data_IF_611480153210
#
_entry.id   IF_611480153210
#
_cell.length_a   1.000
_cell.length_b   1.000
_cell.length_c   1.000
_cell.angle_alpha   90.00
_cell.angle_beta   90.00
_cell.angle_gamma   90.00
#
_symmetry.space_group_name_H-M   'P 1'
#
loop_
_entity.id
_entity.type
_entity.pdbx_description
1 polymer ?
#
# COMPACT_ATOMS: atom_id res chain seq x y z
N UNK A 1 3.80 -19.35 15.09
CA UNK A 1 3.82 -18.74 13.72
C UNK A 1 2.96 -18.40 13.28
N UNK A 2 2.15 -17.29 12.89
CA UNK A 2 0.71 -17.34 12.56
C UNK A 2 0.27 -16.62 11.34
N UNK A 3 -0.20 -17.33 10.25
CA UNK A 3 -0.35 -16.77 9.04
C UNK A 3 -1.93 -17.02 8.92
N UNK A 4 -2.68 -15.60 8.94
CA UNK A 4 -4.44 -15.68 8.90
C UNK A 4 -4.92 -16.17 7.74
N UNK A 5 -4.39 -15.75 6.47
CA UNK A 5 -4.68 -15.69 4.59
C UNK A 5 -3.96 -15.71 4.15
N UNK A 6 -4.14 -16.23 2.59
CA UNK A 6 -3.39 -17.01 1.80
C UNK A 6 -1.99 -15.77 1.52
N UNK A 7 -2.75 -14.77 1.39
CA UNK A 7 -1.99 -13.19 1.33
C UNK A 7 -0.92 -12.76 2.34
N UNK A 8 -1.50 -12.88 3.31
CA UNK A 8 -0.36 -12.58 3.91
C UNK A 8 0.63 -13.58 4.48
N UNK A 9 1.40 -12.72 5.42
CA UNK A 9 2.72 -13.51 5.60
C UNK A 9 2.98 -13.31 7.32
N UNK A 10 3.92 -14.45 7.92
CA UNK A 10 4.19 -14.40 9.16
C UNK A 10 5.34 -13.06 9.39
N UNK A 11 5.11 -12.33 11.11
CA UNK A 11 6.36 -11.20 11.03
C UNK A 11 7.48 -11.64 10.59
N UNK A 12 7.94 -12.82 11.21
CA UNK A 12 9.15 -13.64 11.29
C UNK A 12 9.65 -13.60 9.90
N UNK A 13 8.68 -13.88 8.54
CA UNK A 13 8.96 -14.18 7.55
C UNK A 13 9.50 -13.28 6.64
N UNK A 14 8.55 -11.98 7.32
CA UNK A 14 9.02 -10.18 6.51
C UNK A 14 10.15 -9.88 6.97
N UNK A 15 10.62 -9.93 8.49
CA UNK A 15 12.31 -10.37 8.96
C UNK A 15 13.32 -11.09 7.90
N UNK A 16 13.02 -12.16 7.56
CA UNK A 16 14.06 -13.10 7.08
C UNK A 16 14.06 -12.77 5.31
N UNK A 17 12.89 -12.34 4.60
CA UNK A 17 12.82 -11.49 3.56
C UNK A 17 13.39 -10.81 3.40
N UNK A 18 13.43 -9.71 4.28
CA UNK A 18 13.90 -8.27 3.52
C UNK A 18 15.69 -8.09 4.21
N UNK A 19 16.08 -9.13 4.96
CA UNK A 19 17.28 -9.50 5.09
C UNK A 19 18.22 -10.20 3.88
N UNK A 20 17.16 -11.20 3.32
CA UNK A 20 17.20 -11.79 2.49
C UNK A 20 18.03 -10.88 1.45
N UNK A 21 16.94 -10.00 0.93
CA UNK A 21 17.21 -9.12 -0.17
C UNK A 21 18.86 -8.37 0.22
N UNK A 22 18.97 -7.85 0.99
CA UNK A 22 20.57 -7.51 1.49
C UNK A 22 21.56 -8.61 1.45
N UNK A 23 21.29 -9.68 1.61
CA UNK A 23 22.32 -10.58 1.32
C UNK A 23 22.17 -10.58 -0.22
N UNK A 24 21.22 -11.30 -0.49
CA UNK A 24 21.11 -11.66 -1.72
C UNK A 24 21.82 -10.80 -2.96
N UNK A 25 21.27 -9.83 -2.80
CA UNK A 25 21.92 -8.47 -3.73
C UNK A 25 23.03 -7.46 -3.35
N UNK A 26 23.41 -7.50 -2.65
CA UNK A 26 24.06 -6.38 -2.14
C UNK A 26 25.51 -7.23 -1.56
N UNK A 27 25.63 -8.26 -0.65
CA UNK A 27 26.69 -8.51 0.11
C UNK A 27 27.02 -10.33 -1.32
N UNK A 28 26.16 -10.63 -1.94
CA UNK A 28 26.34 -11.82 -3.00
C UNK A 28 26.66 -10.84 -4.34
N UNK A 29 26.85 -9.75 -4.72
CA UNK A 29 27.67 -8.72 -5.82
C UNK A 29 29.03 -9.46 -5.64
N UNK A 30 29.63 -9.89 -4.68
CA UNK A 30 30.84 -10.22 -4.56
C UNK A 30 30.99 -11.44 -5.31
N UNK A 31 31.67 -12.48 -5.78
CA UNK A 31 31.61 -14.06 -6.17
C UNK A 31 32.11 -14.62 -4.74
N UNK A 32 33.05 -13.76 -4.46
CA UNK A 32 33.65 -14.74 -3.10
C UNK A 32 32.47 -14.90 -1.54
N UNK A 33 31.61 -14.08 -1.93
CA UNK A 33 31.03 -14.20 -1.02
C UNK A 33 29.86 -15.59 -0.67
N UNK A 34 30.00 -15.91 0.36
CA UNK A 34 29.18 -17.21 0.84
C UNK A 34 28.16 -16.61 1.71
N UNK A 35 26.99 -17.78 1.14
CA UNK A 35 25.37 -17.32 2.24
C UNK A 35 25.78 -17.85 3.35
N UNK A 36 24.83 -17.06 4.13
CA UNK A 36 24.38 -17.79 5.36
C UNK A 36 23.40 -19.14 5.30
N UNK A 37 22.97 -19.47 4.84
CA UNK A 37 22.52 -20.74 4.53
C UNK A 37 22.26 -21.05 2.91
N UNK A 38 22.60 -21.63 2.39
CA UNK A 38 21.92 -21.51 0.82
C UNK A 38 20.52 -22.03 0.56
N UNK A 39 20.10 -22.82 1.64
CA UNK A 39 18.26 -23.00 1.51
C UNK A 39 17.51 -22.16 1.64
N UNK A 40 17.96 -20.64 2.47
CA UNK A 40 17.62 -19.94 2.39
C UNK A 40 16.54 -18.78 1.16
N UNK A 41 17.72 -18.96 0.40
CA UNK A 41 17.29 -18.55 -1.29
C UNK A 41 15.59 -18.98 -1.67
N UNK A 42 15.33 -20.62 -1.51
CA UNK A 42 14.19 -21.21 -1.55
C UNK A 42 13.10 -20.66 -0.16
N UNK A 43 13.68 -20.51 0.78
CA UNK A 43 12.44 -20.10 2.00
C UNK A 43 12.00 -18.71 2.19
N UNK A 44 13.18 -17.49 1.47
CA UNK A 44 12.89 -15.96 1.88
C UNK A 44 12.66 -15.70 0.01
N UNK A 45 13.23 -16.41 -1.01
CA UNK A 45 12.84 -15.52 -1.73
C UNK A 45 10.85 -15.63 -1.89
N UNK A 46 10.61 -14.47 -2.69
CA UNK A 46 9.15 -14.58 -3.06
C UNK A 46 8.38 -14.79 -4.90
N UNK A 47 9.47 -14.03 -5.29
CA UNK A 47 9.06 -13.94 -6.76
C UNK A 47 10.08 -13.82 -7.95
N UNK A 48 11.23 -13.96 -7.42
CA UNK A 48 12.59 -13.59 -8.60
C UNK A 48 12.72 -15.09 -8.88
N UNK A 49 11.99 -15.31 -10.36
CA UNK A 49 11.64 -16.84 -10.95
C UNK A 49 13.57 -16.92 -11.37
N UNK A 50 14.09 -16.03 -11.92
CA UNK A 50 15.81 -15.96 -11.97
C UNK A 50 16.24 -16.65 -11.29
N UNK A 51 16.32 -16.59 -9.43
CA UNK A 51 16.77 -16.69 -8.34
C UNK A 51 16.69 -18.38 -8.65
N UNK A 52 15.69 -18.81 -8.71
CA UNK A 52 15.17 -20.36 -8.61
C UNK A 52 13.67 -20.45 -7.60
N UNK A 53 13.10 -21.52 -7.22
CA UNK A 53 12.30 -21.56 -7.11
C UNK A 53 11.84 -21.14 -5.17
N UNK A 54 10.65 -20.27 -5.32
CA UNK A 54 10.54 -20.35 -3.90
C UNK A 54 8.88 -20.84 -2.83
N UNK A 55 9.52 -21.26 -1.80
CA UNK A 55 8.42 -21.41 -1.17
C UNK A 55 7.16 -20.73 -0.94
N UNK A 56 5.74 -20.99 -1.70
CA UNK A 56 4.54 -20.80 -1.63
C UNK A 56 3.96 -20.05 -0.78
N UNK A 57 3.75 -18.63 -0.87
CA UNK A 57 2.74 -17.40 0.22
C UNK A 57 1.95 -18.23 0.95
N UNK A 58 1.17 -19.26 0.14
CA UNK A 58 0.07 -19.91 1.42
C UNK A 58 0.53 -20.65 2.41
N UNK A 59 1.43 -21.00 2.10
CA UNK A 59 2.46 -22.37 2.94
C UNK A 59 3.51 -21.65 4.10
N UNK A 60 3.43 -20.03 3.66
CA UNK A 60 4.92 -19.65 5.05
C UNK A 60 4.70 -19.39 6.53
N UNK A 61 3.70 -19.78 6.38
CA UNK A 61 2.65 -20.12 8.02
C UNK A 61 3.31 -21.76 8.57
N UNK A 62 3.71 -22.33 7.68
CA UNK A 62 4.05 -23.83 8.05
C UNK A 62 5.79 -23.43 8.34
N UNK A 63 6.02 -22.44 8.02
CA UNK A 63 8.01 -22.30 8.63
C UNK A 63 8.01 -22.30 10.03
N UNK A 64 8.15 -23.39 10.42
CA UNK A 64 8.58 -23.47 12.15
C UNK A 64 9.92 -23.14 12.50
N UNK A 65 10.57 -23.68 10.95
CA UNK A 65 12.06 -23.30 11.23
C UNK A 65 12.65 -22.30 9.96
N UNK A 66 13.54 -21.65 10.10
CA UNK A 66 14.29 -21.32 11.31
C UNK A 66 13.58 -20.65 11.75
N UNK A 67 14.48 -20.83 13.40
CA UNK A 67 14.00 -20.11 15.11
C UNK A 67 13.17 -18.71 14.79
N UNK A 68 12.68 -17.57 15.92
CA UNK A 68 12.79 -16.34 15.48
C UNK A 68 14.24 -16.08 15.94
N UNK A 69 14.73 -16.53 16.52
CA UNK A 69 16.05 -16.27 17.27
C UNK A 69 17.51 -16.12 15.85
N UNK A 70 17.04 -17.59 15.49
CA UNK A 70 18.03 -17.82 14.45
C UNK A 70 17.36 -16.77 12.82
N UNK A 71 16.46 -16.13 12.78
CA UNK A 71 16.43 -14.98 11.83
C UNK A 71 16.31 -13.09 12.51
N UNK A 72 16.94 -13.41 13.82
CA UNK A 72 17.34 -12.51 14.67
C UNK A 72 19.11 -12.03 14.07
N UNK A 73 19.49 -13.13 14.47
CA UNK A 73 20.62 -13.50 14.54
C UNK A 73 21.55 -12.95 12.93
N UNK A 74 20.38 -13.59 11.60
CA UNK A 74 20.69 -13.50 10.82
C UNK A 74 20.80 -12.09 9.87
N UNK A 75 19.62 -11.49 10.69
CA UNK A 75 19.55 -9.87 9.93
C UNK A 75 20.63 -9.07 10.98
N UNK A 76 21.03 -9.64 12.18
CA UNK A 76 22.07 -8.73 12.95
C UNK A 76 23.27 -9.17 11.78
N UNK A 77 24.01 -10.29 11.81
CA UNK A 77 25.23 -10.68 10.76
C UNK A 77 25.11 -9.62 9.76
N UNK A 78 23.58 -9.92 8.73
CA UNK A 78 23.52 -9.19 7.54
C UNK A 78 23.79 -7.88 7.55
N UNK A 79 23.08 -7.07 8.79
CA UNK A 79 23.05 -5.86 8.71
C UNK A 79 24.58 -5.20 9.39
N UNK A 80 25.07 -5.97 9.84
CA UNK A 80 26.69 -5.68 10.34
C UNK A 80 27.80 -5.81 8.87
N UNK A 81 27.56 -6.66 8.10
CA UNK A 81 28.51 -7.30 7.23
C UNK A 81 28.16 -5.40 6.17
N UNK A 82 26.63 -5.37 5.62
CA UNK A 82 26.56 -4.01 4.96
C UNK A 82 27.01 -3.11 5.31
N UNK A 83 26.83 -2.41 6.65
CA UNK A 83 27.39 -1.51 7.93
C UNK A 83 28.80 -1.32 6.91
N UNK A 84 29.30 -2.23 7.38
CA UNK A 84 30.78 -2.49 7.34
C UNK A 84 31.80 -2.10 6.13
N UNK A 85 30.99 -3.00 4.77
CA UNK A 85 31.35 -2.50 3.37
C UNK A 85 31.12 -0.96 2.94
N UNK A 86 29.57 -0.45 3.37
CA UNK A 86 29.01 1.16 3.34
C UNK A 86 30.38 1.74 4.21
N UNK A 87 30.67 1.87 5.21
CA UNK A 87 31.95 2.43 5.97
C UNK A 87 33.19 2.29 5.21
N UNK A 88 33.38 1.35 4.62
CA UNK A 88 34.69 1.13 4.26
C UNK A 88 34.44 1.81 2.90
N UNK A 89 33.68 2.24 2.26
CA UNK A 89 33.52 3.14 0.76
C UNK A 89 33.89 1.85 -0.05
N UNK A 90 33.68 0.37 0.39
CA UNK A 90 33.90 -0.98 -0.68
C UNK A 90 32.60 -1.09 -1.98
N UNK A 91 31.75 -0.73 -1.76
CA UNK A 91 30.28 -0.98 -2.05
C UNK A 91 30.76 0.33 -3.73
N UNK A 92 30.59 -0.93 -4.61
CA UNK A 92 30.82 -0.51 -6.26
C UNK A 92 28.97 0.17 -6.66
N UNK A 93 29.23 1.53 -7.31
CA UNK A 93 27.80 2.54 -7.35
C UNK A 93 26.67 1.53 -7.79
N UNK A 94 26.96 0.33 -8.24
CA UNK A 94 25.69 -0.18 -8.95
C UNK A 94 25.18 -0.93 -7.44
N UNK A 95 26.08 -1.79 -7.03
CA UNK A 95 25.42 -2.20 -5.44
C UNK A 95 25.47 -1.08 -4.60
N UNK A 96 25.42 0.33 -4.40
CA UNK A 96 24.88 1.05 -3.60
C UNK A 96 23.30 1.42 -4.16
N UNK A 97 22.79 1.68 -5.72
CA UNK A 97 21.90 1.72 -6.16
C UNK A 97 21.15 0.31 -5.21
N UNK A 98 21.15 -0.47 -5.39
CA UNK A 98 20.60 -1.81 -5.15
C UNK A 98 20.35 -1.64 -3.54
N UNK A 99 21.31 -1.23 -2.66
CA UNK A 99 21.26 -1.16 -1.16
C UNK A 99 19.85 0.12 -1.47
N UNK A 100 20.07 1.39 -1.92
CA UNK A 100 18.88 1.65 -1.93
C UNK A 100 17.72 1.33 -2.19
N UNK A 101 17.84 0.64 -3.44
CA UNK A 101 16.05 -0.02 -3.66
C UNK A 101 16.27 -1.07 -2.71
N UNK A 102 17.02 -1.72 -1.66
CA UNK A 102 16.80 -2.41 -0.76
C UNK A 102 16.33 -2.16 0.47
N UNK A 103 16.37 -0.46 1.17
CA UNK A 103 15.96 0.13 1.72
C UNK A 103 14.37 0.38 1.78
N UNK A 104 13.67 0.99 0.04
CA UNK A 104 12.82 1.39 -0.31
C UNK A 104 11.93 -0.40 -0.04
N UNK A 105 12.31 -1.15 -0.45
CA UNK A 105 11.84 -2.44 -0.21
C UNK A 105 11.44 -2.96 1.13
N UNK A 106 12.33 -2.46 2.25
CA UNK A 106 12.22 -2.80 3.51
C UNK A 106 11.02 -1.93 4.15
N UNK A 107 10.89 -0.55 3.46
CA UNK A 107 9.67 0.41 3.98
C UNK A 107 8.37 -0.37 3.34
N UNK A 108 8.43 -0.82 2.03
CA UNK A 108 6.91 -1.52 1.97
C UNK A 108 6.74 -3.18 2.79
N UNK A 109 7.77 -3.65 3.25
CA UNK A 109 7.30 -4.63 4.13
C UNK A 109 6.87 -4.32 5.54
N UNK A 110 7.32 -3.02 6.32
CA UNK A 110 7.15 -2.20 7.35
C UNK A 110 5.47 -2.36 7.52
N UNK A 111 5.51 -1.89 6.31
CA UNK A 111 3.84 -1.40 6.23
C UNK A 111 3.01 -2.99 5.93
N UNK A 112 3.54 -3.64 4.93
CA UNK A 112 2.77 -5.01 5.25
C UNK A 112 2.74 -5.85 6.32
N UNK A 113 3.54 -5.87 7.61
CA UNK A 113 3.74 -6.28 8.38
C UNK A 113 2.75 -5.55 9.17
N UNK A 114 2.50 -5.13 9.26
CA UNK A 114 1.61 -4.07 10.01
C UNK A 114 0.49 -4.20 9.61
N UNK A 115 -0.31 -4.75 8.21
CA UNK A 115 -1.33 -4.92 7.64
C UNK A 115 -1.67 -6.59 8.20
N UNK A 116 -0.45 -7.20 8.24
CA UNK A 116 -0.31 -8.53 8.30
C UNK A 116 -0.81 -8.92 9.66
N UNK A 117 -0.17 -7.95 10.73
CA UNK A 117 -0.04 -7.98 12.25
C UNK A 117 -1.71 -7.83 12.39
N UNK A 118 -2.35 -7.03 12.13
CA UNK A 118 -3.56 -6.54 11.83
C UNK A 118 -4.75 -7.52 11.66
N UNK A 119 -4.53 -8.42 10.36
CA UNK A 119 -5.12 -9.00 10.55
C UNK A 119 -5.61 -10.74 11.38
N UNK A 120 -4.56 -11.02 11.52
CA UNK A 120 -4.01 -12.07 11.95
C UNK A 120 -4.66 -11.86 13.85
N UNK A 121 -4.06 -10.53 14.20
CA UNK A 121 -4.56 -10.56 15.27
C UNK A 121 -6.67 -10.31 15.42
N UNK A 122 -6.63 -9.40 14.81
CA UNK A 122 -8.48 -9.66 13.74
C UNK A 122 -9.01 -10.88 13.77
N UNK A 123 -8.35 -11.78 13.50
CA UNK A 123 -8.96 -13.45 13.20
C UNK A 123 -8.53 -14.04 14.55
N UNK A 124 -8.15 -13.81 15.77
CA UNK A 124 -8.02 -14.13 17.08
C UNK A 124 -9.19 -14.04 18.06
N UNK A 125 -9.48 -14.82 18.55
CA UNK A 125 -10.99 -14.52 19.00
C UNK A 125 -11.24 -13.67 20.29
N UNK A 126 -9.66 -13.35 20.55
CA UNK A 126 -9.42 -12.41 22.18
C UNK A 126 -9.43 -11.21 21.03
N UNK A 127 -9.14 -10.51 19.53
CA UNK A 127 -9.15 -9.63 19.36
C UNK A 127 -7.66 -8.67 20.03
N UNK A 128 -6.47 -9.10 20.40
CA UNK A 128 -5.65 -8.35 20.95
C UNK A 128 -5.10 -7.33 20.07
N UNK A 129 -4.69 -5.98 21.28
CA UNK A 129 -4.23 -4.94 20.24
C UNK A 129 -2.55 -5.65 19.98
N UNK A 130 -1.62 -4.54 18.95
CA UNK A 130 -0.82 -4.67 18.61
C UNK A 130 0.12 -3.57 19.80
N UNK A 131 -0.38 -2.74 19.82
CA UNK A 131 -0.40 -1.43 21.21
C UNK A 131 -1.32 -1.07 21.43
N UNK A 132 -1.41 -1.33 22.63
CA UNK A 132 -2.59 -0.69 23.09
C UNK A 132 -2.92 1.10 23.84
N UNK A 133 -1.57 1.54 23.66
CA UNK A 133 -1.38 3.11 23.95
C UNK A 133 -1.55 3.91 22.49
N UNK A 134 -1.80 3.52 20.98
CA UNK A 134 -1.79 3.98 20.35
C UNK A 134 -2.89 5.43 20.67
N UNK A 135 -2.90 6.39 20.04
CA UNK A 135 -3.51 7.98 20.18
C UNK A 135 -4.77 7.53 19.15
N UNK A 136 -5.65 8.03 19.73
CA UNK A 136 -6.77 8.54 18.59
C UNK A 136 -6.89 10.35 19.04
N UNK A 137 -7.37 10.88 17.73
CA UNK A 137 -7.00 11.83 17.41
C UNK A 137 -9.11 12.62 16.58
N UNK A 138 -9.59 13.14 17.40
CA UNK A 138 -11.20 13.16 16.87
C UNK A 138 -10.91 14.54 16.50
N UNK A 139 -11.61 14.98 15.40
CA UNK A 139 -11.64 16.44 14.82
C UNK A 139 -13.26 16.51 13.88
N UNK A 140 -13.86 17.61 14.32
CA UNK A 140 -15.05 17.35 13.37
C UNK A 140 -14.26 17.23 11.75
N UNK A 141 -15.39 16.42 10.54
CA UNK A 141 -14.98 16.21 9.21
C UNK A 141 -15.17 17.68 8.67
N UNK A 142 -14.17 18.43 7.59
CA UNK A 142 -14.83 19.16 6.94
C UNK A 142 -16.00 18.47 5.92
N UNK A 143 -16.74 19.62 5.59
CA UNK A 143 -17.34 19.28 4.35
C UNK A 143 -16.83 19.11 3.40
N UNK A 144 -17.68 18.33 2.49
CA UNK A 144 -16.95 17.46 1.19
C UNK A 144 -17.24 18.68 0.19
N UNK A 145 -16.23 19.09 -0.48
CA UNK A 145 -16.05 19.86 -1.75
C UNK A 145 -16.01 19.46 -2.89
N UNK A 146 -16.28 19.88 -3.89
CA UNK A 146 -16.01 19.40 -5.28
C UNK A 146 -14.61 20.90 -5.96
N UNK A 147 -13.61 20.41 -5.82
CA UNK A 147 -12.28 21.35 -6.20
C UNK A 147 -12.33 20.26 -7.96
N UNK A 148 -12.82 22.26 -8.49
CA UNK A 148 -12.39 21.67 -10.81
C UNK A 148 -11.30 21.82 -11.11
N UNK A 149 -11.12 21.17 -11.85
CA UNK A 149 -9.77 21.13 -13.04
C UNK A 149 -10.27 21.13 -14.35
N UNK A 150 -9.42 22.03 -14.58
CA UNK A 150 -9.79 22.05 -16.19
C UNK A 150 -8.71 20.97 -17.16
N UNK A 151 -9.36 20.98 -17.99
CA UNK A 151 -8.73 19.58 -19.29
C UNK A 151 -7.33 20.39 -19.34
N UNK A 152 -6.50 19.79 -19.55
CA UNK A 152 -4.80 19.60 -19.40
C UNK A 152 -4.23 18.70 -20.46
N UNK A 153 -3.22 18.94 -21.04
CA UNK A 153 -2.29 18.07 -21.41
C UNK A 153 -1.26 18.04 -20.28
N UNK A 154 -1.07 17.30 -18.93
CA UNK A 154 -0.11 17.61 -18.40
C UNK A 154 0.92 15.99 -18.15
N UNK A 155 1.86 16.20 -17.28
CA UNK A 155 2.99 15.06 -17.73
C UNK A 155 2.71 14.35 -15.92
N UNK A 156 2.18 12.69 -15.77
CA UNK A 156 2.59 11.93 -15.31
C UNK A 156 3.88 10.61 -14.89
N UNK A 157 4.32 10.83 -13.57
CA UNK A 157 5.36 9.60 -14.10
C UNK A 157 6.25 10.06 -13.21
N UNK A 158 7.97 9.06 -13.14
CA UNK A 158 9.11 10.17 -12.47
C UNK A 158 9.95 9.47 -13.93
N UNK A 159 11.07 10.26 -13.82
CA UNK A 159 12.14 10.22 -14.44
C UNK A 159 13.08 8.57 -14.33
N UNK A 160 13.43 8.24 -15.14
CA UNK A 160 13.95 6.87 -14.69
C UNK A 160 14.89 7.06 -13.84
N UNK A 161 15.36 5.90 -12.89
CA UNK A 161 16.15 5.79 -11.76
C UNK A 161 16.76 4.93 -12.05
N UNK A 162 18.36 5.06 -12.36
CA UNK A 162 19.11 6.01 -10.99
C UNK A 162 19.79 7.26 -12.30
N UNK A 163 19.43 7.13 -13.58
CA UNK A 163 19.79 8.18 -14.16
C UNK A 163 19.72 9.61 -13.72
N UNK A 164 18.34 9.94 -12.68
CA UNK A 164 17.89 11.18 -12.13
C UNK A 164 18.29 11.33 -10.33
N UNK A 165 18.17 12.37 -10.26
CA UNK A 165 18.45 12.35 -8.41
C UNK A 165 17.09 12.22 -7.98
N UNK A 166 16.82 11.73 -7.17
CA UNK A 166 15.93 10.73 -6.11
C UNK A 166 15.49 9.40 -6.36
N UNK A 167 14.76 8.81 -5.64
CA UNK A 167 14.23 6.93 -6.23
C UNK A 167 12.80 7.26 -6.53
N UNK A 168 13.06 6.47 -7.58
CA UNK A 168 11.79 6.26 -8.65
C UNK A 168 11.10 4.26 -8.85
N UNK A 169 10.79 3.66 -8.16
CA UNK A 169 10.62 2.07 -8.56
C UNK A 169 10.30 2.08 -10.47
N UNK A 170 10.75 1.25 -10.87
CA UNK A 170 10.28 1.03 -12.59
C UNK A 170 8.54 1.55 -13.00
N UNK A 171 7.87 1.15 -12.88
CA UNK A 171 6.68 1.12 -12.64
C UNK A 171 5.93 2.33 -13.11
N UNK A 172 7.36 3.29 -11.96
CA UNK A 172 7.24 5.16 -11.92
C UNK A 172 7.15 5.38 -13.57
N UNK A 173 7.70 4.81 -14.36
CA UNK A 173 8.92 5.66 -15.20
C UNK A 173 8.41 4.61 -16.33
N UNK A 174 8.50 5.41 -17.56
CA UNK A 174 8.94 7.09 -18.05
C UNK A 174 7.97 8.06 -17.47
N UNK A 175 8.31 8.84 -17.16
CA UNK A 175 7.55 10.71 -17.00
C UNK A 175 6.87 10.80 -18.24
N UNK A 176 5.62 10.88 -18.50
CA UNK A 176 5.37 11.02 -19.78
C UNK A 176 4.05 11.74 -19.91
N UNK A 177 3.57 12.38 -20.89
CA UNK A 177 2.26 13.18 -21.18
C UNK A 177 1.12 12.43 -21.80
N UNK A 178 -0.32 13.31 -20.83
CA UNK A 178 -1.40 12.57 -21.08
C UNK A 178 -2.36 13.54 -21.31
N UNK A 179 -3.56 13.44 -21.58
CA UNK A 179 -4.74 14.28 -21.63
C UNK A 179 -4.94 13.82 -19.89
N UNK A 180 -5.47 15.28 -19.86
CA UNK A 180 -6.34 14.72 -18.16
C UNK A 180 -7.69 15.42 -18.87
N UNK A 181 -8.64 14.99 -18.71
CA UNK A 181 -10.04 15.45 -18.82
C UNK A 181 -10.12 16.40 -18.21
N UNK A 182 -11.28 17.64 -18.21
CA UNK A 182 -11.86 18.51 -17.07
C UNK A 182 -12.82 17.90 -16.16
N UNK A 183 -12.65 17.90 -15.43
CA UNK A 183 -13.03 16.66 -13.75
C UNK A 183 -13.29 17.60 -12.14
N UNK A 184 -14.08 17.46 -11.61
CA UNK A 184 -13.55 18.07 -10.27
C UNK A 184 -13.22 16.73 -9.20
N UNK A 185 -12.53 17.04 -8.00
CA UNK A 185 -11.95 16.36 -7.01
C UNK A 185 -12.30 16.30 -5.75
N UNK A 186 -12.72 15.40 -5.05
CA UNK A 186 -13.22 15.81 -4.23
C UNK A 186 -11.84 15.97 -3.08
N UNK A 187 -12.27 16.97 -1.86
CA UNK A 187 -11.63 18.05 -1.21
C UNK A 187 -10.52 17.46 -0.61
N UNK A 188 -11.34 16.18 0.21
CA UNK A 188 -11.03 14.80 0.82
C UNK A 188 -11.12 13.56 0.81
N UNK A 189 -10.98 12.00 1.49
CA UNK A 189 -11.56 11.17 1.71
C UNK A 189 -12.72 11.49 1.63
N UNK A 190 -13.46 10.19 1.43
CA UNK A 190 -14.39 9.83 1.61
C UNK A 190 -14.37 9.35 3.40
N UNK A 191 -15.37 9.61 4.20
CA UNK A 191 -15.48 9.48 5.75
C UNK A 191 -16.29 8.14 6.13
N UNK A 192 -15.79 7.53 7.18
CA UNK A 192 -17.01 6.95 7.87
C UNK A 192 -18.20 6.91 8.00
N UNK A 193 -18.80 8.22 8.28
CA UNK A 193 -19.95 8.76 8.48
C UNK A 193 -20.79 8.30 6.84
N UNK A 194 -20.24 8.97 5.58
CA UNK A 194 -20.70 8.98 4.78
C UNK A 194 -20.77 7.59 4.19
N UNK A 195 -19.80 6.89 4.24
CA UNK A 195 -19.83 5.47 3.76
C UNK A 195 -20.77 4.44 4.97
N UNK A 196 -21.68 4.72 6.17
CA UNK A 196 -22.49 4.05 7.00
C UNK A 196 -23.77 4.58 6.20
N UNK A 197 -23.88 6.09 5.67
CA UNK A 197 -24.89 6.55 4.89
C UNK A 197 -25.16 5.04 3.46
N UNK A 198 -24.28 4.86 2.76
CA UNK A 198 -23.87 4.20 1.97
C UNK A 198 -24.82 2.92 2.44
N UNK A 199 -23.92 2.14 3.32
CA UNK A 199 -24.64 0.37 3.84
C UNK A 199 -26.57 0.95 4.56
N UNK A 200 -26.31 2.24 5.32
CA UNK A 200 -28.14 2.21 5.39
C UNK A 200 -29.31 2.17 4.68
N UNK A 201 -28.65 2.89 3.16
CA UNK A 201 -29.13 2.83 1.88
C UNK A 201 -28.88 1.59 1.04
N UNK A 202 -28.78 0.41 1.98
CA UNK A 202 -28.71 -0.87 1.35
C UNK A 202 -27.48 -0.93 0.04
N UNK A 203 -26.81 -0.18 0.43
CA UNK A 203 -25.59 -0.08 -0.74
C UNK A 203 -24.92 -0.95 -1.28
N UNK A 204 -24.74 -1.95 -0.21
CA UNK A 204 -24.27 -3.73 -0.43
C UNK A 204 -25.28 -4.54 -0.67
N UNK A 205 -26.35 -4.01 -1.03
CA UNK A 205 -28.38 -4.87 -1.74
C UNK A 205 -27.86 -4.45 -2.67
N UNK A 206 -28.23 -3.02 -3.26
CA UNK A 206 -28.06 -2.90 -4.61
C UNK A 206 -27.25 -3.56 -5.77
N UNK A 207 -27.59 -4.36 -6.50
CA UNK A 207 -26.26 -4.73 -7.47
C UNK A 207 -26.35 -3.82 -8.77
N UNK A 208 -27.16 -3.08 -8.87
CA UNK A 208 -26.98 -2.04 -9.88
C UNK A 208 -25.57 -1.19 -9.77
N UNK A 209 -24.83 -1.00 -8.51
CA UNK A 209 -23.91 -0.43 -7.94
C UNK A 209 -22.57 -1.27 -7.82
N UNK A 210 -22.57 -2.00 -8.14
CA UNK A 210 -21.76 -2.86 -7.96
C UNK A 210 -20.86 -3.68 -9.86
N UNK A 211 -19.92 -3.45 -9.83
CA UNK A 211 -18.92 -4.84 -10.76
C UNK A 211 -19.13 -6.01 -10.85
N UNK A 212 -19.59 -6.39 -11.58
CA UNK A 212 -19.76 -8.40 -11.91
C UNK A 212 -19.69 -8.84 -11.04
N UNK A 213 -17.84 -9.01 -11.00
CA UNK A 213 -17.12 -9.65 -10.37
C UNK A 213 -17.05 -8.95 -8.97
N UNK A 214 -17.39 -7.79 -8.36
CA UNK A 214 -17.44 -7.40 -6.65
C UNK A 214 -18.60 -7.99 -6.32
N UNK A 215 -19.70 -8.03 -7.43
CA UNK A 215 -21.08 -8.22 -6.54
C UNK A 215 -21.22 -10.23 -6.83
N UNK A 216 -20.34 -10.48 -7.13
CA UNK A 216 -20.28 -12.26 -6.93
C UNK A 216 -19.43 -12.48 -5.83
N UNK A 217 -18.13 -11.65 -6.01
CA UNK A 217 -17.43 -11.87 -4.57
C UNK A 217 -17.59 -11.55 -3.11
N UNK A 218 -18.83 -10.39 -2.87
CA UNK A 218 -19.79 -9.82 -2.45
C UNK A 218 -20.94 -10.70 -1.71
N UNK A 219 -21.07 -11.47 -2.66
CA UNK A 219 -22.18 -12.67 -2.42
C UNK A 219 -21.70 -14.25 -1.73
N UNK A 220 -20.37 -14.01 -2.48
CA UNK A 220 -19.80 -15.47 -1.83
C UNK A 220 -19.20 -15.33 -0.58
N UNK A 221 -18.59 -14.12 0.17
CA UNK A 221 -18.25 -13.88 0.93
C UNK A 221 -18.64 -13.29 2.02
N UNK A 222 -20.19 -12.70 1.91
CA UNK A 222 -21.49 -11.97 2.47
C UNK A 222 -20.63 -10.78 3.02
N UNK A 223 -19.93 -9.83 2.04
CA UNK A 223 -19.50 -8.36 2.49
C UNK A 223 -20.90 -7.67 2.70
N UNK A 224 -20.98 -6.95 4.22
CA UNK A 224 -21.87 -6.32 4.33
C UNK A 224 -21.08 -4.86 4.57
N UNK A 225 -20.19 -4.68 4.85
CA UNK A 225 -19.42 -3.66 5.42
C UNK A 225 -17.73 -3.60 5.24
N UNK A 226 -16.92 -2.52 5.44
CA UNK A 226 -15.68 -2.55 5.58
C UNK A 226 -15.16 -3.54 6.47
N UNK A 227 -13.96 -4.16 6.20
CA UNK A 227 -13.57 -5.49 6.48
C UNK A 227 -13.05 -5.43 7.95
N UNK A 228 -12.27 -4.60 8.65
CA UNK A 228 -12.75 -4.72 10.19
C UNK A 228 -13.72 -4.15 10.79
N UNK A 229 -15.09 -3.40 10.26
CA UNK A 229 -15.99 -2.93 10.72
C UNK A 229 -16.81 -4.19 11.59
N UNK A 230 -16.87 -3.66 13.06
CA UNK A 230 -18.13 -4.60 13.89
C UNK A 230 -19.66 -4.56 13.40
N UNK A 231 -20.28 -5.66 13.57
CA UNK A 231 -21.69 -5.91 13.44
C UNK A 231 -22.75 -5.02 13.57
N UNK A 232 -22.25 -4.19 14.72
CA UNK A 232 -22.81 -3.18 15.64
C UNK A 232 -22.97 -2.02 14.87
N UNK A 233 -22.01 -1.87 13.77
CA UNK A 233 -21.48 -0.73 13.25
C UNK A 233 -20.97 0.82 13.71
N UNK A 234 -20.76 0.10 15.35
CA UNK A 234 -20.23 1.34 15.99
C UNK A 234 -18.82 1.39 16.59
N UNK A 235 -18.40 -0.01 16.48
CA UNK A 235 -17.00 -0.25 16.67
C UNK A 235 -16.30 -0.62 15.06
N UNK A 236 -14.68 -0.24 15.25
CA UNK A 236 -13.91 -1.03 14.38
C UNK A 236 -12.21 -1.55 14.99
N UNK A 237 -11.89 -2.63 14.43
CA UNK A 237 -10.70 -3.54 14.64
C UNK A 237 -9.55 -2.59 13.88
N UNK A 238 -8.68 -1.66 15.22
CA UNK A 238 -7.50 -1.28 15.09
C UNK A 238 -6.57 -2.24 15.00
N UNK A 239 -5.01 -1.30 14.65
CA UNK A 239 -3.62 -1.76 15.53
C UNK A 239 -3.71 -1.87 17.17
N UNK A 240 -4.49 -0.80 17.73
CA UNK A 240 -5.34 -0.63 19.50
C UNK A 240 -6.24 -1.69 19.45
N UNK A 241 -6.29 -2.55 19.36
CA UNK A 241 -7.64 -3.59 19.61
C UNK A 241 -8.78 -2.84 18.79
N UNK A 242 -10.02 -3.44 19.62
CA UNK A 242 -11.66 -2.92 19.28
C UNK A 242 -11.51 -1.31 19.85
N UNK A 243 -12.16 -0.56 18.86
CA UNK A 243 -12.17 0.66 19.53
C UNK A 243 -13.77 1.70 18.65
N UNK A 244 -13.97 2.56 19.54
CA UNK A 244 -15.21 3.23 18.67
C UNK A 244 -14.72 4.08 17.31
N UNK A 245 -15.50 3.43 16.27
CA UNK A 245 -15.43 4.16 15.31
C UNK A 245 -15.93 5.58 14.85
N UNK A 246 -14.38 6.14 14.73
CA UNK A 246 -14.49 7.26 14.24
C UNK A 246 -15.20 8.25 12.96
N UNK A 247 -16.46 8.67 13.42
CA UNK A 247 -17.22 8.82 11.80
C UNK A 247 -16.62 9.87 11.34
N UNK A 248 -15.42 10.26 11.76
CA UNK A 248 -15.22 11.81 10.80
C UNK A 248 -13.61 11.67 9.93
N UNK A 249 -13.64 9.74 10.19
CA UNK A 249 -12.02 9.11 9.90
C UNK A 249 -11.83 8.99 8.54
N UNK A 250 -11.53 9.30 7.63
CA UNK A 250 -11.59 8.69 6.26
C UNK A 250 -12.03 6.66 6.72
N UNK A 251 -12.38 6.39 5.69
CA UNK A 251 -12.87 5.03 5.87
C UNK A 251 -12.02 4.06 5.07
N UNK A 252 -11.50 3.24 6.15
CA UNK A 252 -10.17 2.36 5.19
C UNK A 252 -10.80 0.56 5.10
N UNK A 253 -10.16 0.29 4.55
CA UNK A 253 -10.29 -1.40 4.56
C UNK A 253 -11.43 -1.89 3.70
N UNK A 254 -11.47 -1.03 2.25
CA UNK A 254 -12.34 -0.85 1.27
C UNK A 254 -11.46 -1.70 -0.14
N UNK A 255 -12.18 -2.84 -0.95
CA UNK A 255 -11.79 -3.31 -2.07
C UNK A 255 -12.06 -1.86 -2.96
N UNK A 256 -11.82 -2.31 -3.98
CA UNK A 256 -11.89 -1.37 -5.17
C UNK A 256 -13.38 -1.71 -5.39
N UNK A 257 -14.01 -2.63 -5.47
CA UNK A 257 -15.39 -3.12 -6.12
C UNK A 257 -16.40 -2.14 -5.09
N UNK A 258 -15.67 -2.38 -3.61
CA UNK A 258 -16.66 -1.42 -2.77
C UNK A 258 -15.88 -0.02 -3.21
N UNK A 259 -15.37 0.56 -2.97
CA UNK A 259 -14.53 1.82 -3.73
C UNK A 259 -15.78 2.61 -4.68
N UNK A 260 -15.43 1.61 -5.84
CA UNK A 260 -16.32 1.73 -7.06
C UNK A 260 -18.49 1.97 -6.65
N UNK A 261 -18.45 0.66 -5.48
CA UNK A 261 -20.02 0.88 -5.70
C UNK A 261 -20.41 2.20 -4.79
N UNK A 262 -19.42 2.90 -3.77
CA UNK A 262 -19.87 3.85 -3.10
C UNK A 262 -19.85 5.05 -3.64
N UNK A 263 -18.54 4.98 -4.64
CA UNK A 263 -18.58 6.10 -5.98
C UNK A 263 -19.82 6.03 -6.98
N UNK A 264 -20.65 5.42 -7.30
CA UNK A 264 -21.60 5.26 -7.74
C UNK A 264 -23.16 5.78 -7.04
N UNK A 265 -23.04 4.91 -6.41
CA UNK A 265 -23.66 5.81 -5.15
C UNK A 265 -24.27 7.12 -4.99
N UNK A 266 -22.95 7.64 -4.70
CA UNK A 266 -22.70 8.93 -4.54
C UNK A 266 -22.90 10.01 -5.81
N UNK A 267 -23.17 9.57 -7.20
CA UNK A 267 -23.17 9.98 -8.22
C UNK A 267 -21.41 10.78 -8.70
N UNK A 268 -20.71 9.63 -8.08
CA UNK A 268 -19.28 10.21 -8.49
C UNK A 268 -18.33 9.04 -9.18
N UNK A 269 -17.56 9.41 -9.20
CA UNK A 269 -16.71 7.93 -9.68
C UNK A 269 -15.30 7.88 -9.02
N UNK A 270 -14.70 6.97 -8.73
CA UNK A 270 -12.70 6.98 -8.88
C UNK A 270 -12.06 7.98 -9.91
N UNK A 271 -10.73 8.56 -9.23
CA UNK A 271 -10.67 9.52 -10.17
C UNK A 271 -9.51 8.49 -10.87
N UNK A 272 -8.57 8.67 -12.38
CA UNK A 272 -7.81 8.35 -12.80
C UNK A 272 -6.36 8.24 -12.05
N UNK A 273 -5.65 7.67 -12.07
CA UNK A 273 -4.41 7.93 -11.41
C UNK A 273 -3.20 9.14 -12.49
N UNK A 274 -3.94 9.59 -13.13
CA UNK A 274 -3.34 10.67 -13.73
C UNK A 274 -4.19 11.84 -13.49
N UNK A 275 -5.52 12.04 -13.47
CA UNK A 275 -5.98 12.84 -12.30
C UNK A 275 -5.63 13.42 -10.90
N UNK A 276 -5.18 12.07 -10.21
CA UNK A 276 -4.96 11.85 -9.16
C UNK A 276 -3.85 12.51 -8.96
N UNK A 277 -2.50 12.01 -9.68
CA UNK A 277 -1.11 12.88 -9.71
C UNK A 277 -1.15 14.10 -9.89
N UNK A 278 -1.98 14.46 -11.08
CA UNK A 278 -1.80 16.34 -11.39
C UNK A 278 -2.17 16.67 -9.89
N UNK A 279 -3.43 16.02 -9.65
CA UNK A 279 -3.68 16.82 -8.37
C UNK A 279 -2.85 17.22 -7.28
N UNK A 280 -1.57 15.91 -7.68
CA UNK A 280 -0.99 16.12 -6.31
C UNK A 280 0.51 16.99 -6.54
N UNK A 281 1.03 17.74 -7.94
CA UNK A 281 1.35 18.47 -8.34
C UNK A 281 2.18 19.48 -7.57
N UNK A 282 3.04 19.79 -7.09
CA UNK A 282 3.37 20.61 -6.05
C UNK A 282 3.01 20.63 -4.80
N UNK A 283 2.30 19.69 -4.39
CA UNK A 283 1.47 19.76 -2.61
C UNK A 283 2.47 18.74 -1.92
N UNK A 284 2.99 19.34 -0.76
CA UNK A 284 3.85 18.97 -0.26
C UNK A 284 3.61 17.50 0.55
N UNK A 285 4.32 16.35 0.67
CA UNK A 285 4.05 15.32 1.52
C UNK A 285 4.07 15.23 2.58
N UNK A 286 2.57 16.04 3.56
CA UNK A 286 2.53 16.16 4.56
C UNK A 286 1.27 15.15 4.81
N UNK A 287 1.15 14.45 5.75
CA UNK A 287 -0.11 13.73 6.38
C UNK A 287 0.70 13.09 7.72
N UNK A 288 -0.82 12.26 7.93
CA UNK A 288 -0.94 10.68 8.74
C UNK A 288 0.04 9.48 8.37
N UNK A 289 1.32 9.38 8.73
CA UNK A 289 1.88 8.36 7.86
C UNK A 289 2.41 7.27 9.26
N UNK A 290 3.73 6.40 9.01
CA UNK A 290 3.79 5.64 10.47
C UNK A 290 4.73 6.57 11.28
N UNK A 291 5.39 7.08 10.85
CA UNK A 291 6.03 8.21 11.84
C UNK A 291 5.32 9.01 12.85
N UNK A 292 3.80 9.09 12.74
CA UNK A 292 2.86 10.02 13.51
C UNK A 292 2.35 8.87 14.68
N UNK A 293 2.91 7.48 14.37
CA UNK A 293 2.60 6.68 15.25
C UNK A 293 1.34 6.27 15.52
N UNK A 294 0.30 7.02 15.12
CA UNK A 294 -1.03 6.84 15.36
C UNK A 294 -1.62 5.19 14.50
N UNK A 295 -1.00 4.79 13.52
CA UNK A 295 -0.94 3.21 12.70
C UNK A 295 -2.71 2.95 12.35
N UNK A 296 -3.38 4.05 12.32
CA UNK A 296 -4.79 4.19 11.95
C UNK A 296 -5.22 5.61 11.50
N UNK A 297 -6.30 5.73 10.22
CA UNK A 297 -6.70 6.37 10.02
C UNK A 297 -7.05 7.99 10.78
N UNK A 298 -6.75 8.74 10.84
CA UNK A 298 -7.27 9.82 11.61
C UNK A 298 -8.36 11.16 10.52
N UNK A 299 -9.40 11.37 11.69
CA UNK A 299 -9.81 12.71 11.37
C UNK A 299 -9.27 14.31 11.19
N UNK A 300 -8.94 14.80 10.72
CA UNK A 300 -8.40 16.13 10.49
C UNK A 300 -8.92 17.54 10.67
N UNK A 301 -8.44 18.63 11.25
CA UNK A 301 -9.49 20.00 11.39
C UNK A 301 -9.33 20.08 10.09
N UNK A 302 -10.74 21.15 9.79
CA UNK A 302 -11.45 21.50 8.59
C UNK A 302 -10.12 22.69 7.75
N UNK A 303 -10.30 22.51 6.76
CA UNK A 303 -9.41 23.45 6.23
C UNK A 303 -10.15 24.23 5.01
N UNK A 304 -10.13 25.57 4.95
CA UNK A 304 -11.30 26.27 4.07
C UNK A 304 -10.80 26.48 2.69
N UNK A 305 -9.87 26.27 2.26
CA UNK A 305 -9.16 25.24 0.91
C UNK A 305 -8.33 24.41 0.68
N UNK A 306 -8.37 24.16 -0.74
CA UNK A 306 -7.21 22.65 -1.17
C UNK A 306 -7.77 21.57 -0.91
N UNK A 307 -6.71 21.14 -1.19
CA UNK A 307 -6.82 19.40 -1.04
C UNK A 307 -6.40 19.03 0.28
N UNK A 308 -7.11 18.38 0.78
CA UNK A 308 -7.11 17.57 2.42
C UNK A 308 -6.26 16.06 2.61
N UNK A 309 -5.97 15.80 3.12
CA UNK A 309 -5.75 14.26 3.33
C UNK A 309 -5.55 13.68 2.03
N UNK A 310 -4.43 14.22 1.07
CA UNK A 310 -3.67 13.36 -0.29
C UNK A 310 -2.76 12.52 -0.16
N UNK A 311 -1.95 12.84 1.03
CA UNK A 311 -1.41 11.94 1.10
C UNK A 311 -1.11 11.46 2.89
N UNK A 312 -1.23 10.13 2.94
CA UNK A 312 -1.10 9.39 4.24
C UNK A 312 -2.58 9.48 4.88
N UNK A 313 -2.82 8.27 6.16
CA UNK A 313 -4.16 8.51 6.53
C UNK A 313 -4.57 7.34 5.26
N UNK A 314 -5.05 6.55 4.32
CA UNK A 314 -5.62 5.78 3.31
C UNK A 314 -5.01 5.67 2.32
N UNK A 315 -4.31 4.90 1.28
CA UNK A 315 -4.38 4.24 0.02
C UNK A 315 -5.69 5.11 -0.87
N UNK A 316 -5.58 5.52 -1.78
CA UNK A 316 -6.46 6.02 -2.12
C UNK A 316 -6.87 5.37 -3.70
N UNK A 317 -8.12 4.64 -4.14
CA UNK A 317 -8.49 3.73 -5.37
C UNK A 317 -8.36 4.71 -6.23
N UNK A 318 -7.99 4.33 -7.35
CA UNK A 318 -8.02 4.89 -8.46
C UNK A 318 -9.07 3.85 -9.56
N UNK A 319 -9.52 4.44 -10.49
CA UNK A 319 -10.29 4.00 -11.59
C UNK A 319 -9.51 3.83 -12.73
N UNK A 320 -7.79 3.32 -12.47
CA UNK A 320 -6.87 2.74 -13.67
C UNK A 320 -6.24 1.42 -13.25
N UNK A 321 -6.24 0.78 -14.09
CA UNK A 321 -6.08 -0.71 -14.29
C UNK A 321 -4.38 -0.58 -13.87
N UNK A 322 -3.92 -1.46 -13.25
CA UNK A 322 -2.21 -1.06 -13.44
C UNK A 322 -1.27 -1.74 -14.47
N UNK A 323 -1.10 -1.05 -15.53
CA UNK A 323 -0.65 -1.31 -16.69
C UNK A 323 0.27 -0.37 -16.93
N UNK A 324 1.45 -0.75 -17.73
CA UNK A 324 3.15 -0.36 -18.33
C UNK A 324 2.55 1.03 -18.93
N UNK A 325 3.15 2.62 -18.36
CA UNK A 325 3.57 3.66 -19.01
C UNK A 325 3.51 3.18 -19.81
N UNK A 326 3.34 4.09 -21.47
CA UNK A 326 3.94 4.27 -22.73
C UNK A 326 5.51 4.64 -22.39
N UNK A 327 6.43 3.28 -23.13
CA UNK A 327 7.29 3.28 -23.09
C UNK A 327 8.42 2.86 -22.07
N UNK A 328 7.55 2.09 -21.09
CA UNK A 328 8.07 1.06 -19.91
C UNK A 328 9.50 0.59 -20.23
N UNK A 329 9.93 0.52 -19.32
CA UNK A 329 11.19 -0.73 -19.39
C UNK A 329 11.46 -1.22 -17.95
N UNK A 330 11.15 -2.42 -17.93
CA UNK A 330 11.89 -3.10 -16.47
C UNK A 330 13.21 -2.48 -16.29
N UNK A 331 13.29 -2.92 -15.06
CA UNK A 331 15.07 -3.00 -14.79
C UNK A 331 15.57 -4.04 -15.22
N UNK A 332 17.22 -3.85 -15.46
CA UNK A 332 17.72 -5.18 -15.92
C UNK A 332 18.02 -6.12 -15.15
N UNK A 333 17.90 -7.35 -15.96
CA UNK A 333 18.34 -8.52 -15.11
C UNK A 333 17.37 -8.72 -13.74
N UNK A 334 17.48 -9.66 -12.89
CA UNK A 334 16.49 -10.93 -11.73
C UNK A 334 15.67 -9.54 -11.65
N UNK A 335 16.08 -8.31 -10.69
CA UNK A 335 15.73 -6.87 -10.50
C UNK A 335 14.04 -6.22 -11.35
N UNK A 336 14.35 -6.73 -12.20
CA UNK A 336 13.38 -6.09 -13.32
C UNK A 336 11.98 -6.91 -12.92
N UNK A 337 11.93 -8.22 -12.60
CA UNK A 337 11.00 -8.87 -11.70
C UNK A 337 10.11 -8.43 -11.00
N UNK A 338 10.65 -6.76 -10.52
CA UNK A 338 10.11 -6.73 -9.51
C UNK A 338 8.78 -6.22 -9.57
N UNK A 339 8.55 -5.55 -10.45
CA UNK A 339 6.91 -4.44 -10.80
C UNK A 339 6.18 -5.07 -12.11
N UNK A 340 7.43 -5.22 -12.96
CA UNK A 340 6.80 -4.94 -14.45
C UNK A 340 5.60 -6.52 -14.60
N UNK A 341 6.12 -8.13 -13.92
CA UNK A 341 4.58 -8.87 -14.18
C UNK A 341 3.47 -8.63 -13.37
N UNK A 342 3.60 -8.32 -12.28
CA UNK A 342 2.26 -8.40 -12.04
C UNK A 342 1.36 -6.57 -12.64
N UNK A 343 1.42 -6.35 -13.37
CA UNK A 343 0.73 -5.58 -14.58
C UNK A 343 -0.11 -6.43 -15.23
N UNK A 344 -0.94 -7.01 -14.59
CA UNK A 344 -1.90 -7.82 -15.14
C UNK A 344 -3.25 -7.89 -13.57
N UNK A 345 -4.12 -7.33 -14.37
CA UNK A 345 -5.56 -7.67 -12.95
C UNK A 345 -5.23 -7.04 -11.86
N UNK A 346 -4.63 -6.16 -11.86
CA UNK A 346 -4.47 -5.09 -10.57
C UNK A 346 -5.12 -3.85 -10.69
N UNK A 347 -5.17 -3.04 -9.55
CA UNK A 347 -5.42 -1.66 -9.46
C UNK A 347 -4.61 -0.93 -9.11
N UNK A 348 -4.67 0.60 -9.85
CA UNK A 348 -3.88 1.56 -8.83
C UNK A 348 -4.04 2.04 -7.93
N UNK A 349 -3.28 2.36 -6.66
CA UNK A 349 -3.66 3.25 -6.01
C UNK A 349 -2.70 3.96 -5.50
N UNK A 350 -3.39 5.09 -4.97
CA UNK A 350 -2.15 6.19 -4.90
C UNK A 350 -2.16 7.10 -3.39
N UNK A 351 -0.95 7.83 -2.83
CA UNK A 351 -1.03 8.76 -1.54
C UNK A 351 -0.41 8.14 -0.57
N UNK A 352 -0.75 6.94 -0.25
CA UNK A 352 0.54 6.47 1.05
C UNK A 352 -0.48 5.75 2.13
N UNK A 353 -0.30 5.39 3.25
CA UNK A 353 -1.56 4.92 4.43
C UNK A 353 -0.56 6.02 5.65
N UNK A 354 -1.65 5.52 6.77
CA UNK A 354 -1.13 5.83 8.37
C UNK A 354 0.28 4.73 8.90
N UNK A 355 0.18 3.70 7.69
CA UNK A 355 1.44 2.37 7.75
C UNK A 355 2.62 3.17 7.24
N UNK A 356 2.46 3.99 6.56
CA UNK A 356 3.91 3.56 5.09
C UNK A 356 4.40 4.80 5.60
N UNK A 357 5.68 4.83 5.68
CA UNK A 357 6.70 5.46 5.97
C UNK A 357 6.35 6.53 4.78
N UNK A 358 6.94 7.98 5.41
CA UNK A 358 6.47 9.05 5.02
C UNK A 358 7.46 9.37 3.88
N UNK A 359 9.05 9.34 3.72
CA UNK A 359 9.73 9.51 2.95
C UNK A 359 10.02 8.20 1.76
N UNK A 360 9.52 6.93 1.83
CA UNK A 360 9.24 6.14 0.91
C UNK A 360 7.93 7.06 0.33
N UNK A 361 6.90 7.58 0.12
CA UNK A 361 6.18 8.34 -0.58
C UNK A 361 6.67 9.48 -1.50
N UNK A 362 6.28 9.36 -2.95
CA UNK A 362 6.14 10.58 -3.90
C UNK A 362 4.77 10.35 -4.79
N UNK A 363 4.10 11.42 -5.23
CA UNK A 363 3.40 11.97 -6.11
C UNK A 363 3.49 11.20 -7.39
N UNK A 364 4.35 10.57 -7.76
CA UNK A 364 4.01 9.22 -8.42
C UNK A 364 4.49 7.94 -8.21
N UNK A 365 4.38 7.83 -6.92
CA UNK A 365 4.04 6.61 -6.51
C UNK A 365 2.74 5.44 -6.79
N UNK A 366 2.99 4.30 -7.47
CA UNK A 366 2.07 3.47 -7.90
C UNK A 366 2.26 2.16 -6.53
N UNK A 367 1.04 2.26 -6.30
CA UNK A 367 0.95 1.05 -5.16
C UNK A 367 -0.24 0.27 -6.35
N UNK A 368 -0.17 -0.91 -5.49
CA UNK A 368 -1.56 -2.05 -6.77
C UNK A 368 -1.60 -2.71 -5.86
N UNK A 369 -2.98 -3.45 -6.03
CA UNK A 369 -3.78 -5.09 -5.59
C UNK A 369 -4.88 -5.09 -6.30
N UNK A 370 -5.13 -6.50 -6.54
CA UNK A 370 -6.06 -6.87 -7.15
C UNK A 370 -7.59 -6.52 -6.58
N UNK A 371 -8.64 -6.00 -7.39
CA UNK A 371 -9.63 -5.86 -7.16
C UNK A 371 -10.34 -6.38 -6.22
N UNK A 372 -10.26 -7.04 -5.41
CA UNK A 372 -11.23 -7.38 -4.04
C UNK A 372 -10.37 -7.56 -2.70
N UNK A 373 -9.05 -6.83 -2.96
CA UNK A 373 -7.56 -6.82 -1.84
C UNK A 373 -8.38 -5.57 -0.95
N UNK A 374 -9.23 -5.94 0.45
CA UNK A 374 -9.64 -5.53 1.74
C UNK A 374 -8.60 -5.16 2.75
N UNK A 375 -7.31 -5.97 2.73
CA UNK A 375 -6.94 -6.03 4.39
C UNK A 375 -5.73 -5.02 4.33
N UNK A 376 -5.27 -4.18 3.51
CA UNK A 376 -4.49 -2.73 3.12
C UNK A 376 -5.32 -1.86 3.75
N UNK A 377 -4.49 -0.57 3.86
CA UNK A 377 -4.91 0.51 4.40
C UNK A 377 -5.19 1.39 3.13
N UNK A 378 -6.60 1.06 2.84
CA UNK A 378 -7.16 1.47 1.57
C UNK A 378 -8.55 2.27 1.68
N UNK A 379 -9.05 3.33 1.22
CA UNK A 379 -10.34 3.92 1.17
C UNK A 379 -10.53 4.62 -0.33
N UNK A 380 -10.92 5.84 -0.31
CA UNK A 380 -11.29 6.61 -1.39
C UNK A 380 -11.72 7.62 -0.89
N UNK A 381 -11.11 8.13 -2.42
CA UNK A 381 -11.48 9.37 -2.63
C UNK A 381 -12.64 9.75 -4.00
N UNK A 382 -13.16 10.71 -4.26
CA UNK A 382 -14.29 10.89 -5.16
C UNK A 382 -14.11 11.67 -6.32
N UNK A 383 -14.05 11.31 -7.51
CA UNK A 383 -13.80 12.29 -8.69
C UNK A 383 -15.38 12.52 -9.64
N UNK A 384 -15.65 13.49 -10.17
CA UNK A 384 -16.63 13.76 -11.20
C UNK A 384 -16.26 13.89 -12.33
N UNK A 385 -17.27 13.80 -13.44
CA UNK A 385 -16.99 14.38 -15.04
C UNK A 385 -17.07 15.67 -14.65
N UNK A 386 -16.23 17.43 -15.48
CA UNK A 386 -16.94 18.62 -15.57
C UNK A 386 -18.52 18.30 -16.46
N UNK A 387 -19.69 18.79 -16.43
CA UNK A 387 -20.74 18.78 -17.18
C UNK A 387 -20.20 19.76 -18.80
#
# INVERSE_FOLDING_TARGET
MVQSMDDASPAKWHLAHTTWFFERFVLGADPAYRPHDPQWDYLFNSYYQSIGPAHARPHRGLLSRPSLTQVLDYRSEIGTRVLAQLQAGTLEPQTLQILELGLQHEQQHQELLLTDIKHAFWRNPLGPAYRADLATQHAPASPLRWLQRDEQIGEIGAAPWPAHAGFAYDNESPRHRVLVPAHALASRPVSNAEYAEFIADGGYRTVGLWLSDGWARRCAEDWQRPLYWHADGAREFTLGGWRERDPHAPVCHLSLFEADAFARWAGARLPTEAEWEQAAAGVAIVGNFVDTDALHPQSTAPADTGLQQLFGDVWEWTGSAYLPYPGFRPWSGTLGEYNGKFMNAQWVLRGGSCATPRDHIRASYRNFFPSDARWQFAGVRLAKDSA
#
